data_IF_977950029828
#
_entry.id   IF_977950029828
#
_cell.length_a   1.000
_cell.length_b   1.000
_cell.length_c   1.000
_cell.angle_alpha   90.00
_cell.angle_beta   90.00
_cell.angle_gamma   90.00
#
_symmetry.space_group_name_H-M   'P 1'
#
loop_
_entity.id
_entity.type
_entity.pdbx_description
1 polymer ?
#
# COMPACT_ATOMS: atom_id res chain seq x y z
N UNK A 1 12.16 16.15 -4.06
CA UNK A 1 11.60 14.56 -3.57
C UNK A 1 11.09 14.81 -1.62
N UNK A 2 12.20 15.76 -1.23
CA UNK A 2 11.75 15.56 0.39
C UNK A 2 10.63 16.01 0.58
N UNK A 3 10.20 17.65 0.26
CA UNK A 3 9.38 18.60 0.58
C UNK A 3 8.15 17.29 -0.05
N UNK A 4 7.80 17.07 -0.77
CA UNK A 4 6.66 16.27 -1.09
C UNK A 4 6.18 15.32 -0.68
N UNK A 5 7.31 14.24 0.16
CA UNK A 5 7.52 13.16 1.37
C UNK A 5 6.48 13.80 2.41
N UNK A 6 7.63 15.19 2.16
CA UNK A 6 7.45 15.39 4.22
C UNK A 6 5.38 16.07 4.07
N UNK A 7 4.82 16.71 3.28
CA UNK A 7 3.92 17.05 2.77
C UNK A 7 2.80 16.17 2.69
N UNK A 8 2.92 14.73 2.16
CA UNK A 8 2.24 13.93 2.38
C UNK A 8 2.23 12.94 3.55
N UNK A 9 3.27 13.09 4.19
CA UNK A 9 3.20 12.42 5.38
C UNK A 9 2.55 13.62 6.27
N UNK A 10 2.74 14.63 6.41
CA UNK A 10 2.43 15.65 7.19
C UNK A 10 0.71 16.00 6.90
N UNK A 11 0.48 15.70 5.34
CA UNK A 11 -1.43 15.44 5.49
C UNK A 11 -2.45 14.79 5.95
N UNK A 12 -1.11 13.29 5.59
CA UNK A 12 -1.77 11.81 6.17
C UNK A 12 -1.72 12.20 7.77
N UNK A 13 -0.72 12.31 8.50
CA UNK A 13 -0.62 12.46 10.05
C UNK A 13 -1.85 13.83 10.43
N UNK A 14 -1.49 14.83 9.93
CA UNK A 14 -2.97 15.72 10.24
C UNK A 14 -4.47 15.08 9.83
N UNK A 15 -4.32 14.40 8.78
CA UNK A 15 -5.85 13.88 8.73
C UNK A 15 -6.33 13.15 9.84
N UNK A 16 -5.83 11.80 9.76
CA UNK A 16 -5.88 10.54 10.58
C UNK A 16 -5.74 11.23 12.41
N UNK A 17 -5.01 12.07 12.85
CA UNK A 17 -5.24 12.73 14.18
C UNK A 17 -6.77 13.13 14.75
N UNK A 18 -6.83 14.50 13.30
CA UNK A 18 -8.15 14.97 13.43
C UNK A 18 -9.26 14.04 13.49
N UNK A 19 -9.38 12.87 12.81
CA UNK A 19 -10.49 12.41 12.94
C UNK A 19 -10.55 10.74 13.98
N UNK A 20 -9.02 11.06 14.96
CA UNK A 20 -8.96 9.99 15.57
C UNK A 20 -8.96 8.41 15.52
N UNK A 21 -8.48 8.56 14.15
CA UNK A 21 -8.47 7.40 13.39
C UNK A 21 -6.10 6.72 13.41
N UNK A 22 -5.66 7.41 14.01
CA UNK A 22 -4.33 7.58 14.05
C UNK A 22 -3.64 6.37 13.71
N UNK A 23 -4.87 5.18 14.22
CA UNK A 23 -3.96 3.74 13.99
C UNK A 23 -3.67 3.38 12.78
N UNK A 24 -4.85 4.04 11.52
CA UNK A 24 -4.85 3.36 10.63
C UNK A 24 -3.15 3.72 9.48
N UNK A 25 -2.28 4.58 10.34
CA UNK A 25 -0.94 4.91 9.61
C UNK A 25 0.06 3.89 9.76
N UNK A 26 -0.40 2.90 10.41
CA UNK A 26 0.33 1.83 10.52
C UNK A 26 0.41 0.75 9.50
N UNK A 27 -0.42 1.32 8.59
CA UNK A 27 -0.73 0.15 7.48
C UNK A 27 -0.29 1.48 6.39
N UNK A 28 -0.41 2.77 6.14
CA UNK A 28 0.14 3.41 5.34
C UNK A 28 1.38 4.13 5.32
N UNK A 29 1.93 4.17 6.16
CA UNK A 29 3.23 4.54 6.52
C UNK A 29 4.39 4.14 5.59
N UNK A 30 4.00 2.55 5.89
CA UNK A 30 5.20 1.78 4.98
C UNK A 30 5.06 2.13 3.41
N UNK A 31 3.60 2.80 2.67
CA UNK A 31 3.78 2.93 1.10
C UNK A 31 4.48 4.11 1.25
N UNK A 32 3.64 5.48 1.87
CA UNK A 32 4.02 6.73 2.03
C UNK A 32 5.36 6.87 1.86
N UNK A 33 6.11 6.40 2.51
CA UNK A 33 7.86 6.62 2.63
C UNK A 33 8.15 6.16 1.87
N UNK A 34 8.11 4.82 1.29
CA UNK A 34 8.43 4.51 0.01
C UNK A 34 8.44 4.23 -1.50
N UNK A 35 7.04 4.79 -1.40
CA UNK A 35 6.32 5.59 -3.00
C UNK A 35 7.29 6.13 -3.44
N UNK A 36 7.34 7.24 -2.78
CA UNK A 36 7.94 8.96 -3.27
C UNK A 36 9.74 7.58 -4.03
N UNK A 37 10.29 7.08 -3.29
CA UNK A 37 11.69 6.23 -3.83
C UNK A 37 11.40 5.03 -4.74
N UNK A 38 10.63 4.63 -4.37
CA UNK A 38 9.88 3.46 -6.02
C UNK A 38 9.57 4.39 -6.80
N UNK A 39 8.82 5.33 -7.09
CA UNK A 39 8.33 6.07 -8.40
C UNK A 39 9.99 6.64 -9.26
N UNK A 40 11.54 7.15 -8.13
CA UNK A 40 11.96 7.42 -8.34
C UNK A 40 12.95 6.64 -9.51
N UNK A 41 13.24 5.39 -8.53
CA UNK A 41 14.01 4.47 -9.33
C UNK A 41 13.10 4.02 -10.76
N UNK A 42 12.04 3.41 -10.55
CA UNK A 42 11.14 3.28 -11.69
C UNK A 42 11.14 4.46 -12.87
N UNK A 43 11.22 5.25 -12.63
CA UNK A 43 11.51 6.61 -13.94
C UNK A 43 12.49 6.70 -14.23
N UNK A 44 14.04 5.86 -13.22
CA UNK A 44 15.43 6.45 -13.67
C UNK A 44 15.55 5.03 -14.48
N UNK A 45 14.83 3.57 -14.29
CA UNK A 45 15.64 2.71 -14.32
C UNK A 45 14.50 1.56 -15.25
N UNK A 46 13.05 2.14 -15.11
CA UNK A 46 12.20 1.51 -15.83
C UNK A 46 11.93 -0.14 -14.92
N UNK A 47 12.51 -0.08 -14.04
CA UNK A 47 12.14 -1.09 -13.48
C UNK A 47 11.82 -1.37 -11.92
N UNK A 48 10.86 -2.12 -10.98
CA UNK A 48 10.67 -1.74 -9.64
C UNK A 48 11.73 -2.83 -9.06
N UNK A 49 12.05 -2.05 -8.23
CA UNK A 49 12.84 -2.98 -6.97
C UNK A 49 12.28 -4.26 -6.40
N UNK A 50 12.53 -5.21 -6.28
CA UNK A 50 12.26 -6.46 -6.00
C UNK A 50 12.08 -6.50 -4.13
N UNK A 51 13.34 -6.05 -3.64
CA UNK A 51 13.71 -6.26 -2.08
C UNK A 51 12.86 -4.97 -1.56
N UNK A 52 13.02 -3.58 -2.04
CA UNK A 52 12.31 -2.92 -1.36
C UNK A 52 10.75 -2.69 -1.26
N UNK A 53 9.90 -3.39 -2.45
CA UNK A 53 8.75 -3.67 -2.78
C UNK A 53 8.02 -4.28 -1.20
N UNK A 54 8.90 -5.92 -1.61
CA UNK A 54 8.60 -7.02 -0.88
C UNK A 54 8.40 -6.45 1.24
N UNK A 55 10.09 -5.78 1.05
CA UNK A 55 9.97 -4.73 2.56
C UNK A 55 8.72 -4.13 2.88
N UNK A 56 8.22 -3.24 1.92
CA UNK A 56 7.34 -2.70 1.92
C UNK A 56 5.84 -3.06 2.03
N UNK A 57 5.64 -4.03 1.47
CA UNK A 57 4.57 -4.98 1.40
C UNK A 57 4.42 -5.84 2.75
N UNK A 58 5.44 -6.26 3.70
CA UNK A 58 6.12 -7.02 5.02
C UNK A 58 5.25 -6.32 5.79
N UNK A 59 6.15 -4.80 5.38
CA UNK A 59 5.88 -3.76 6.93
C UNK A 59 4.38 -3.11 6.54
N UNK A 60 3.49 -3.46 5.45
CA UNK A 60 2.33 -2.76 5.33
C UNK A 60 1.44 -3.59 5.93
N UNK A 61 1.38 -5.30 5.85
CA UNK A 61 1.23 -5.97 6.57
C UNK A 61 0.81 -6.56 7.72
N UNK A 62 2.64 -6.12 8.47
CA UNK A 62 2.68 -6.00 9.92
C UNK A 62 1.63 -4.61 10.43
N UNK A 63 1.48 -3.68 9.79
CA UNK A 63 0.79 -2.47 9.83
C UNK A 63 -1.06 -2.72 10.04
N UNK A 64 -1.39 -3.50 8.76
CA UNK A 64 -2.53 -4.10 9.19
C UNK A 64 -3.00 -5.28 10.16
N UNK A 65 -2.33 -5.87 10.35
CA UNK A 65 -2.47 -6.84 11.74
C UNK A 65 -2.07 -6.24 13.04
N UNK A 66 -1.40 -5.12 12.95
CA UNK A 66 -1.58 -4.23 14.00
C UNK A 66 -2.42 -3.44 14.57
N UNK A 67 -3.54 -2.94 13.32
CA UNK A 67 -4.11 -1.75 13.37
C UNK A 67 -5.51 -2.88 13.95
N UNK A 68 -5.50 -4.14 13.29
CA UNK A 68 -6.65 -4.84 13.49
C UNK A 68 -6.60 -5.16 14.63
N UNK A 69 -5.20 -5.89 15.66
CA UNK A 69 -5.40 -5.91 16.73
C UNK A 69 -5.68 -5.08 18.08
N UNK A 70 -5.24 -3.94 17.76
CA UNK A 70 -5.37 -2.82 18.60
C UNK A 70 -7.03 -2.05 18.24
N UNK A 71 -7.46 -2.37 17.24
CA UNK A 71 -9.16 -1.71 16.83
C UNK A 71 -9.81 -3.00 17.73
N UNK A 72 -9.73 -3.99 17.55
CA UNK A 72 -10.31 -5.42 17.78
C UNK A 72 -11.37 -5.90 16.25
N UNK A 73 -10.77 -4.64 15.23
CA UNK A 73 -11.80 -5.09 14.22
C UNK A 73 -10.75 -5.97 12.69
N UNK A 74 -11.11 -7.35 13.27
CA UNK A 74 -10.36 -8.24 12.36
C UNK A 74 -11.27 -8.26 10.80
N UNK A 75 -12.34 -7.70 11.11
CA UNK A 75 -12.70 -7.41 9.39
C UNK A 75 -11.74 -6.63 8.64
N UNK A 76 -11.05 -5.52 9.23
CA UNK A 76 -10.01 -5.04 8.36
C UNK A 76 -9.24 -5.40 7.93
N UNK A 77 -8.41 -6.48 8.41
CA UNK A 77 -7.25 -7.14 7.95
C UNK A 77 -8.16 -8.43 7.17
N UNK A 78 -9.07 -8.82 6.85
CA UNK A 78 -10.01 -9.33 6.22
C UNK A 78 -10.54 -8.69 4.48
N UNK A 79 -10.63 -7.04 4.93
CA UNK A 79 -10.43 -6.09 3.49
C UNK A 79 -9.59 -5.74 3.19
N UNK A 80 -8.01 -5.84 4.17
CA UNK A 80 -7.01 -5.76 3.36
C UNK A 80 -6.42 -6.73 2.39
N UNK A 81 -6.59 -8.24 2.84
CA UNK A 81 -6.24 -9.26 2.03
C UNK A 81 -7.31 -9.36 0.98
N UNK A 82 -8.36 -9.00 0.77
CA UNK A 82 -9.43 -8.89 -0.35
C UNK A 82 -8.96 -7.68 -1.40
N UNK A 83 -8.40 -6.53 -0.81
CA UNK A 83 -7.72 -5.72 -2.02
C UNK A 83 -6.84 -5.90 -1.83
N UNK A 84 -5.77 -6.78 -1.55
CA UNK A 84 -4.26 -7.07 -1.95
C UNK A 84 -4.60 -8.33 -3.14
N UNK A 85 -5.86 -9.00 -2.60
CA UNK A 85 -5.89 -10.46 -3.86
C UNK A 85 -6.60 -9.98 -5.34
N UNK A 86 -7.51 -8.81 -4.95
CA UNK A 86 -8.55 -8.38 -6.12
C UNK A 86 -7.45 -7.35 -6.82
N UNK A 87 -7.12 -6.52 -6.20
CA UNK A 87 -5.77 -5.58 -7.13
C UNK A 87 -4.81 -6.48 -7.87
N UNK A 88 -3.98 -7.98 -7.04
CA UNK A 88 -2.65 -8.33 -7.43
C UNK A 88 -3.20 -9.21 -8.48
N UNK A 89 -4.53 -9.76 -8.60
CA UNK A 89 -4.93 -10.76 -9.31
C UNK A 89 -5.63 -9.91 -10.98
N UNK A 90 -6.02 -8.87 -10.79
CA UNK A 90 -6.34 -8.17 -11.73
C UNK A 90 -5.24 -7.84 -12.72
N UNK A 91 -4.02 -7.22 -12.06
CA UNK A 91 -3.09 -6.79 -12.67
C UNK A 91 -2.31 -8.29 -13.22
N UNK A 92 -1.97 -9.01 -12.41
CA UNK A 92 -1.75 -10.51 -12.95
C UNK A 92 -2.75 -11.12 -13.92
N UNK A 93 -3.72 -11.03 -14.17
CA UNK A 93 -4.49 -11.35 -15.54
C UNK A 93 -4.46 -10.42 -16.54
N UNK A 94 -3.83 -9.05 -16.28
CA UNK A 94 -3.59 -8.25 -17.58
C UNK A 94 -2.05 -8.73 -18.00
N UNK A 95 -1.34 -8.77 -17.16
CA UNK A 95 0.46 -9.16 -17.31
C UNK A 95 0.46 -10.36 -17.93
N UNK A 96 -0.26 -11.79 -17.73
CA UNK A 96 -0.46 -12.73 -19.03
C UNK A 96 -1.33 -11.99 -20.38
N UNK A 97 -2.39 -11.65 -19.99
CA UNK A 97 -2.77 -11.12 -21.23
C UNK A 97 -1.81 -10.37 -22.10
N UNK A 98 -1.38 -9.55 -21.38
CA UNK A 98 -0.97 -7.85 -22.23
C UNK A 98 0.43 -8.65 -23.14
N UNK A 99 0.70 -9.97 -23.10
CA UNK A 99 2.25 -10.43 -23.97
C UNK A 99 3.86 -9.55 -23.81
N UNK A 100 3.93 -9.03 -22.69
CA UNK A 100 4.40 -8.22 -22.03
C UNK A 100 4.45 -6.87 -21.82
N UNK A 101 3.30 -6.26 -22.16
CA UNK A 101 2.77 -4.96 -21.64
C UNK A 101 2.70 -4.86 -20.52
N UNK A 102 2.69 -5.45 -19.52
CA UNK A 102 2.91 -4.59 -18.25
C UNK A 102 4.04 -5.82 -17.52
N UNK A 103 4.72 -4.81 -17.04
CA UNK A 103 5.65 -5.55 -15.64
C UNK A 103 5.59 -6.51 -14.92
N UNK A 104 5.58 -7.14 -13.88
CA UNK A 104 5.19 -8.17 -12.89
C UNK A 104 5.69 -7.06 -11.49
N UNK A 105 6.44 -6.04 -12.24
CA UNK A 105 7.12 -5.35 -10.50
C UNK A 105 5.62 -4.76 -10.64
N UNK A 106 4.78 -3.97 -11.22
CA UNK A 106 2.99 -3.47 -11.19
C UNK A 106 2.37 -3.86 -10.82
N UNK A 107 2.14 -5.53 -11.40
CA UNK A 107 1.21 -6.49 -10.13
C UNK A 107 1.93 -6.80 -8.75
N UNK A 108 2.76 -6.67 -8.02
CA UNK A 108 3.10 -6.43 -6.87
C UNK A 108 2.78 -5.40 -6.32
N UNK A 109 3.23 -4.34 -7.26
CA UNK A 109 2.92 -2.33 -6.73
C UNK A 109 0.83 -2.77 -6.67
N UNK A 110 0.30 -3.04 -7.28
CA UNK A 110 -1.12 -3.12 -7.12
C UNK A 110 -1.43 -3.52 -6.24
N UNK A 111 -1.18 -4.73 -6.21
CA UNK A 111 -1.31 -6.00 -4.75
C UNK A 111 -1.06 -4.48 -3.02
N UNK A 112 0.48 -4.36 -3.61
CA UNK A 112 0.73 -3.31 -2.26
C UNK A 112 -0.81 -2.44 -1.86
N UNK A 113 -0.86 -1.58 -3.16
CA UNK A 113 -1.88 -0.21 -3.15
C UNK A 113 -3.12 -0.82 -2.71
N UNK A 114 -3.60 -2.20 -3.13
CA UNK A 114 -4.91 -2.53 -2.93
C UNK A 114 -5.17 -3.31 -1.15
N UNK A 115 -3.84 -3.53 -0.44
CA UNK A 115 -3.61 -4.23 0.86
C UNK A 115 -3.73 -2.72 1.47
N UNK A 116 -2.95 -1.79 1.20
CA UNK A 116 -3.25 -0.56 2.18
C UNK A 116 -4.28 0.17 2.30
N UNK A 117 -5.16 0.39 0.51
CA UNK A 117 -6.26 1.23 0.87
C UNK A 117 -7.37 0.39 1.16
N UNK A 118 -7.75 -1.04 0.76
CA UNK A 118 -8.97 -1.40 1.24
C UNK A 118 -9.31 -1.28 2.95
N UNK A 119 -8.53 -1.49 3.69
CA UNK A 119 -9.04 -1.27 5.05
C UNK A 119 -9.66 0.09 5.20
N UNK A 120 -9.38 1.04 4.75
CA UNK A 120 -9.84 2.51 4.37
C UNK A 120 -11.28 2.49 4.29
N UNK A 121 -11.62 1.88 3.26
CA UNK A 121 -13.12 1.46 2.80
C UNK A 121 -14.13 0.65 4.09
N UNK A 122 -13.22 -0.50 4.90
CA UNK A 122 -14.16 -0.74 5.78
C UNK A 122 -14.36 -0.31 7.28
N UNK A 123 -13.58 0.70 7.42
CA UNK A 123 -13.60 1.53 8.73
C UNK A 123 -14.67 2.27 8.33
N UNK A 124 -15.15 2.96 6.97
CA UNK A 124 -15.77 4.15 7.04
C UNK A 124 -17.44 3.52 7.59
N UNK A 125 -17.52 2.21 8.01
CA UNK A 125 -19.06 1.83 7.93
C UNK A 125 -19.22 1.18 9.08
#
# INVERSE_FOLDING_TARGET
>A
MPLALAGVLGALTLRYIATGEAVHLLHLYPLAIAAPWLVAVDADVHRLPYRTTMLTLVASVLGVVATAALTGAWPLAAAAALGWALSYGLFWVLNKAGRGGLGYGDVRLAGLIGLTTAPLSASAT
#
